data_IF_538540431667
#
_entry.id   IF_538540431667
#
_cell.length_a   1.000
_cell.length_b   1.000
_cell.length_c   1.000
_cell.angle_alpha   90.00
_cell.angle_beta   90.00
_cell.angle_gamma   90.00
#
_symmetry.space_group_name_H-M   'P 1'
#
loop_
_entity.id
_entity.type
_entity.pdbx_description
1 polymer ?
#
# COMPACT_ATOMS: atom_id res chain seq x y z
N UNK A 1 10.39 26.85 9.68
CA UNK A 1 8.94 26.17 10.05
C UNK A 1 9.73 24.71 10.76
N UNK A 2 9.09 24.33 11.85
CA UNK A 2 9.25 22.92 11.48
C UNK A 2 8.02 22.55 10.47
N UNK A 3 8.82 21.22 9.88
CA UNK A 3 7.88 20.65 8.81
C UNK A 3 8.00 19.86 9.76
N UNK A 4 6.39 19.22 10.08
CA UNK A 4 5.63 18.29 10.94
C UNK A 4 5.84 17.10 9.76
N UNK A 5 6.66 15.62 10.44
CA UNK A 5 6.90 14.49 9.83
C UNK A 5 5.04 13.97 9.73
N UNK A 6 5.23 13.76 8.30
CA UNK A 6 3.43 12.97 8.16
C UNK A 6 4.18 11.33 8.81
N UNK A 7 2.72 10.93 9.90
CA UNK A 7 2.49 9.72 10.07
C UNK A 7 2.08 8.90 9.33
N UNK A 8 2.38 7.59 9.18
CA UNK A 8 1.85 6.63 7.91
C UNK A 8 2.25 4.91 9.19
N UNK A 9 1.33 4.81 9.23
CA UNK A 9 0.39 3.55 9.25
C UNK A 9 0.54 2.20 8.45
N UNK A 10 1.73 1.29 8.90
CA UNK A 10 1.24 -0.01 7.59
C UNK A 10 0.99 -0.51 8.24
N UNK A 11 -0.76 -1.40 8.17
CA UNK A 11 -0.87 -2.78 8.69
C UNK A 11 -1.02 -3.68 7.68
N UNK A 12 0.00 -4.93 8.51
CA UNK A 12 0.90 -5.80 7.27
C UNK A 12 1.91 -5.39 7.14
N UNK A 13 3.14 -4.89 8.42
CA UNK A 13 4.24 -4.60 7.65
C UNK A 13 4.90 -5.65 7.41
N UNK A 14 4.69 -6.48 8.37
CA UNK A 14 5.51 -8.15 7.83
C UNK A 14 5.62 -8.96 7.02
N UNK A 15 4.65 -8.64 6.17
CA UNK A 15 4.33 -9.63 4.75
C UNK A 15 5.25 -8.69 3.88
N UNK A 16 5.31 -9.10 2.67
CA UNK A 16 5.81 -8.79 1.55
C UNK A 16 5.77 -7.52 1.22
N UNK A 17 4.85 -7.12 0.44
CA UNK A 17 4.64 -5.68 0.04
C UNK A 17 4.78 -4.70 1.07
N UNK A 18 3.84 -5.04 2.70
CA UNK A 18 4.17 -4.17 3.52
C UNK A 18 5.56 -3.64 4.00
N UNK A 19 6.62 -4.85 4.29
CA UNK A 19 7.95 -4.87 4.63
C UNK A 19 8.38 -4.18 3.01
N UNK A 20 8.09 -4.19 2.00
CA UNK A 20 8.97 -3.35 1.13
C UNK A 20 8.49 -2.15 0.83
N UNK A 21 7.14 -1.29 1.00
CA UNK A 21 6.71 -0.14 1.53
C UNK A 21 7.58 0.48 2.30
N UNK A 22 7.85 0.07 3.72
CA UNK A 22 8.20 0.00 4.72
C UNK A 22 9.55 0.34 4.56
N UNK A 23 10.10 -0.38 4.11
CA UNK A 23 11.81 -0.39 3.81
C UNK A 23 11.95 1.14 3.07
N UNK A 24 11.05 1.23 1.98
CA UNK A 24 11.28 2.27 0.70
C UNK A 24 11.10 3.88 1.23
N UNK A 25 9.64 3.45 2.03
CA UNK A 25 9.61 4.95 2.38
C UNK A 25 10.26 5.27 4.01
N UNK A 26 11.38 4.56 4.59
CA UNK A 26 11.80 4.36 6.21
C UNK A 26 12.75 5.81 5.93
N UNK A 27 13.08 5.71 4.66
CA UNK A 27 14.41 7.14 3.97
C UNK A 27 14.10 8.20 4.00
N UNK A 28 12.41 8.29 3.87
CA UNK A 28 12.40 9.60 3.84
C UNK A 28 11.82 10.19 5.20
N UNK A 29 11.01 11.58 4.59
CA UNK A 29 10.76 12.20 5.72
C UNK A 29 9.27 11.76 6.71
N UNK A 30 9.30 10.98 7.57
CA UNK A 30 8.19 10.41 7.84
C UNK A 30 8.41 9.28 8.90
N UNK A 31 7.02 9.33 10.21
CA UNK A 31 6.72 8.81 11.23
C UNK A 31 6.09 7.02 10.74
N UNK A 32 6.69 5.67 11.23
CA UNK A 32 5.76 4.61 10.71
C UNK A 32 5.62 4.15 11.69
N UNK A 33 4.96 3.48 11.88
CA UNK A 33 3.63 2.98 12.63
C UNK A 33 3.47 1.62 12.10
N UNK A 34 4.71 0.92 12.29
CA UNK A 34 4.45 -0.96 12.04
C UNK A 34 3.52 -1.92 12.97
N UNK A 35 2.63 -2.52 12.69
CA UNK A 35 1.24 -3.29 12.91
C UNK A 35 2.07 -4.62 11.74
N UNK A 36 1.76 -5.91 13.01
CA UNK A 36 1.38 -6.61 11.93
C UNK A 36 1.47 -8.09 13.52
N UNK A 37 0.92 -9.46 13.28
CA UNK A 37 0.34 -10.32 14.11
C UNK A 37 1.53 -10.95 14.11
N UNK A 38 2.84 -11.31 13.38
CA UNK A 38 3.72 -11.99 13.23
C UNK A 38 5.08 -10.70 13.94
N UNK A 39 5.26 -11.22 15.33
CA UNK A 39 6.33 -9.91 15.98
C UNK A 39 7.74 -10.63 15.27
N UNK A 40 7.89 -11.89 15.36
CA UNK A 40 9.61 -11.86 14.27
C UNK A 40 9.59 -11.79 12.93
N UNK A 41 8.54 -11.51 11.99
CA UNK A 41 8.43 -10.51 11.05
C UNK A 41 8.79 -8.93 11.06
N UNK A 42 8.07 -8.81 11.80
CA UNK A 42 8.71 -7.05 12.34
C UNK A 42 10.20 -6.66 13.09
N UNK A 43 10.67 -7.59 13.65
CA UNK A 43 11.80 -8.16 14.35
C UNK A 43 13.12 -7.52 13.31
N UNK A 44 12.95 -8.81 12.31
CA UNK A 44 13.51 -8.81 11.32
C UNK A 44 13.71 -7.53 10.66
N UNK A 45 12.38 -6.90 9.65
CA UNK A 45 12.22 -5.81 9.16
C UNK A 45 13.08 -4.94 10.13
N UNK A 46 12.65 -4.55 11.25
CA UNK A 46 13.37 -3.70 11.90
C UNK A 46 14.91 -3.05 11.98
N UNK A 47 15.25 -4.98 12.00
CA UNK A 47 17.12 -4.78 11.42
C UNK A 47 17.15 -4.46 10.57
N UNK A 48 16.53 -4.83 9.37
CA UNK A 48 16.59 -4.44 8.23
C UNK A 48 16.90 -2.80 7.38
N UNK A 49 15.25 -1.85 8.03
CA UNK A 49 15.29 -0.62 8.37
C UNK A 49 16.56 -0.27 8.77
N UNK A 50 16.97 -0.78 9.91
CA UNK A 50 18.18 0.26 10.55
C UNK A 50 19.12 0.04 9.75
N UNK A 51 19.70 -1.21 9.44
CA UNK A 51 20.61 -1.45 8.62
C UNK A 51 21.09 -0.30 7.18
N UNK A 52 19.79 -0.22 6.64
CA UNK A 52 20.30 0.74 5.45
C UNK A 52 19.38 2.21 6.07
N UNK A 53 19.00 2.35 6.73
CA UNK A 53 18.57 3.71 7.23
C UNK A 53 18.32 3.94 8.57
N UNK A 54 19.96 4.29 9.38
CA UNK A 54 20.18 4.15 10.98
C UNK A 54 19.53 5.54 11.75
N UNK A 55 18.67 6.44 10.89
CA UNK A 55 18.06 7.49 11.29
C UNK A 55 16.59 7.89 11.01
N UNK A 56 15.76 6.17 10.68
CA UNK A 56 14.57 5.96 10.34
C UNK A 56 13.78 6.29 12.05
N UNK A 57 12.64 6.73 11.46
CA UNK A 57 11.72 6.96 12.64
C UNK A 57 10.55 5.95 12.53
N UNK A 58 10.62 4.94 13.23
CA UNK A 58 9.38 4.34 13.77
C UNK A 58 9.50 3.68 14.42
N UNK A 59 8.11 3.04 14.84
CA UNK A 59 7.49 2.31 16.41
C UNK A 59 6.76 0.84 16.03
N UNK A 60 6.76 -0.32 16.85
CA UNK A 60 6.29 -1.18 16.68
C UNK A 60 4.85 -1.13 17.45
N UNK A 61 3.66 -1.31 16.52
CA UNK A 61 2.18 -1.04 17.47
C UNK A 61 1.87 -2.13 17.45
N UNK A 62 1.34 -2.08 18.65
CA UNK A 62 0.48 -3.78 19.27
C UNK A 62 -1.12 -3.94 18.67
N UNK A 63 -1.25 -2.69 18.39
CA UNK A 63 -3.07 -2.48 17.69
C UNK A 63 -3.28 -1.93 16.51
N UNK A 64 -3.82 -2.52 15.74
CA UNK A 64 -3.93 -1.89 14.24
C UNK A 64 -4.87 -0.41 14.84
N UNK A 65 -5.75 -0.45 15.66
CA UNK A 65 -6.65 0.65 16.00
C UNK A 65 -5.56 2.02 16.30
N UNK A 66 -4.77 1.63 17.19
CA UNK A 66 -4.09 2.44 17.77
C UNK A 66 -2.92 2.91 16.85
N UNK A 67 -2.53 2.49 16.10
CA UNK A 67 -1.80 2.76 15.05
C UNK A 67 -2.60 3.60 13.81
N UNK A 68 -3.02 3.39 13.32
CA UNK A 68 -5.03 4.00 12.68
C UNK A 68 -4.70 5.23 13.30
N UNK A 69 -5.35 5.55 14.52
CA UNK A 69 -5.42 6.53 15.03
C UNK A 69 -4.43 7.79 14.89
N UNK A 70 -2.86 7.41 15.55
CA UNK A 70 -1.62 8.21 15.32
C UNK A 70 -1.69 8.94 13.91
N UNK A 71 -1.89 8.23 13.10
CA UNK A 71 -1.44 8.01 11.61
C UNK A 71 -2.28 9.46 10.87
N UNK A 72 -1.86 10.11 9.21
CA UNK A 72 -2.65 10.60 8.56
C UNK A 72 -2.73 9.61 7.92
N UNK A 73 -1.92 8.64 7.62
CA UNK A 73 -1.93 7.79 6.24
C UNK A 73 -1.95 6.31 6.89
N UNK A 74 -3.27 5.67 6.45
CA UNK A 74 -3.29 4.25 6.74
C UNK A 74 -2.72 3.24 5.40
N UNK A 75 -1.66 2.68 5.71
CA UNK A 75 -1.70 1.64 4.69
C UNK A 75 -1.76 -0.21 4.94
N UNK A 76 -2.78 -0.75 3.78
CA UNK A 76 -3.54 -1.81 4.14
C UNK A 76 -2.78 -2.31 3.22
N UNK A 77 -1.67 -3.26 4.22
CA UNK A 77 -0.85 -4.07 3.34
C UNK A 77 -1.61 -5.79 3.56
N UNK A 78 -2.53 -6.68 3.29
CA UNK A 78 -3.50 -7.50 3.78
C UNK A 78 -4.04 -7.86 2.91
N UNK A 79 -4.15 -9.37 2.81
CA UNK A 79 -5.68 -9.82 1.82
C UNK A 79 -6.71 -9.11 1.87
N UNK A 80 -7.18 -9.06 0.48
CA UNK A 80 -8.44 -8.38 0.59
C UNK A 80 -9.59 -9.31 1.62
N UNK A 81 -9.46 -10.48 1.52
CA UNK A 81 -10.34 -11.41 2.61
C UNK A 81 -10.03 -11.02 4.21
N UNK A 82 -9.04 -10.06 4.67
CA UNK A 82 -9.14 -9.77 5.79
C UNK A 82 -9.22 -7.79 5.74
N UNK A 83 -9.52 -7.62 4.23
CA UNK A 83 -9.72 -5.85 4.77
C UNK A 83 -10.74 -5.38 5.63
N UNK A 84 -12.19 -6.26 5.62
CA UNK A 84 -13.31 -6.07 5.93
C UNK A 84 -13.43 -5.45 7.30
N UNK A 85 -12.55 -6.38 7.86
CA UNK A 85 -12.48 -7.38 9.52
C UNK A 85 -11.91 -5.98 9.96
N UNK A 86 -10.78 -5.27 9.32
CA UNK A 86 -9.63 -4.39 9.90
C UNK A 86 -10.30 -2.79 9.54
N UNK A 87 -11.24 -3.09 8.61
CA UNK A 87 -12.10 -1.77 8.01
C UNK A 87 -12.94 -1.28 9.52
N UNK A 88 -13.96 -2.41 9.56
CA UNK A 88 -14.45 -2.27 11.03
C UNK A 88 -14.20 -1.92 12.41
N UNK A 89 -12.97 -2.35 12.44
CA UNK A 89 -12.36 -1.85 14.22
C UNK A 89 -11.31 -0.49 13.87
N UNK A 90 -11.26 0.45 12.46
CA UNK A 90 -10.03 1.22 12.56
C UNK A 90 -11.43 2.51 11.98
N UNK A 91 -13.09 2.07 11.92
CA UNK A 91 -13.42 2.91 11.02
C UNK A 91 -14.05 4.19 11.98
N UNK A 92 -13.75 4.38 13.09
CA UNK A 92 -14.17 5.29 13.91
C UNK A 92 -12.84 5.94 13.93
N UNK A 93 -10.95 5.62 13.59
CA UNK A 93 -10.31 6.58 14.26
C UNK A 93 -10.02 6.57 12.82
N UNK A 94 -10.50 5.97 11.49
CA UNK A 94 -9.79 6.32 10.37
C UNK A 94 -10.51 7.88 9.35
N UNK A 95 -11.46 8.68 10.31
CA UNK A 95 -12.33 9.55 9.64
C UNK A 95 -11.52 10.51 9.25
N UNK A 96 -11.43 11.12 7.93
CA UNK A 96 -10.73 11.62 7.21
C UNK A 96 -9.70 12.00 7.02
N UNK A 97 -8.99 10.33 7.30
CA UNK A 97 -7.69 10.16 7.04
C UNK A 97 -7.20 9.55 5.59
N UNK A 98 -6.48 9.53 5.07
CA UNK A 98 -6.02 8.51 3.84
C UNK A 98 -5.68 7.41 4.15
N UNK A 99 -6.90 6.43 3.37
CA UNK A 99 -6.18 4.86 3.41
C UNK A 99 -6.33 4.24 2.09
N UNK A 100 -4.66 4.19 2.13
CA UNK A 100 -4.22 3.39 0.60
C UNK A 100 -4.73 2.08 1.01
N UNK A 101 -5.76 1.55 -0.12
CA UNK A 101 -5.61 0.24 -0.46
C UNK A 101 -4.76 -0.35 -1.43
N UNK A 102 -4.05 -1.51 -1.35
CA UNK A 102 -2.72 -2.21 -2.14
C UNK A 102 -3.31 -3.69 -2.54
N UNK A 103 -4.40 -3.66 -1.94
CA UNK A 103 -5.16 -5.13 -2.26
C UNK A 103 -5.30 -5.21 -3.93
N UNK A 104 -5.26 -6.48 -4.01
CA UNK A 104 -5.54 -7.42 -5.36
C UNK A 104 -6.57 -8.49 -5.40
N UNK A 105 -7.31 -8.16 -5.60
CA UNK A 105 -8.48 -9.53 -4.77
C UNK A 105 -8.91 -10.78 -6.15
N UNK A 106 -7.81 -11.59 -5.92
CA UNK A 106 -7.07 -12.95 -6.88
C UNK A 106 -7.57 -13.59 -6.10
N UNK A 107 -7.94 -14.97 -6.94
CA UNK A 107 -8.13 -15.91 -6.05
C UNK A 107 -6.69 -16.90 -6.01
N UNK A 108 -6.47 -17.99 -5.44
CA UNK A 108 -5.38 -18.81 -5.05
C UNK A 108 -5.15 -19.15 -6.43
N UNK A 109 -5.78 -19.38 -7.33
CA UNK A 109 -5.37 -20.36 -8.92
C UNK A 109 -5.04 -18.72 -9.88
N UNK A 110 -4.38 -18.11 -9.49
CA UNK A 110 -4.75 -16.51 -10.39
C UNK A 110 -5.70 -16.81 -11.54
N UNK A 111 -6.62 -17.07 -11.52
CA UNK A 111 -7.82 -16.95 -12.57
C UNK A 111 -8.88 -16.08 -12.68
N UNK A 112 -9.19 -15.59 -11.63
CA UNK A 112 -9.87 -14.32 -11.65
C UNK A 112 -9.91 -13.68 -10.48
N UNK A 113 -10.44 -12.09 -10.66
CA UNK A 113 -11.25 -11.59 -8.82
C UNK A 113 -11.84 -11.90 -8.25
N UNK A 114 -11.58 -11.78 -6.99
CA UNK A 114 -13.02 -12.74 -6.05
C UNK A 114 -13.65 -11.36 -5.66
N UNK A 115 -13.82 -10.32 -6.10
CA UNK A 115 -15.24 -8.76 -6.34
C UNK A 115 -16.09 -9.35 -6.95
N UNK A 116 -17.13 -8.72 -7.22
CA UNK A 116 -17.97 -8.66 -7.69
C UNK A 116 -17.50 -7.58 -9.47
N UNK A 117 -18.05 -8.33 -10.52
CA UNK A 117 -17.28 -7.26 -11.49
C UNK A 117 -17.94 -6.03 -11.61
N UNK A 118 -19.08 -5.67 -10.84
CA UNK A 118 -19.00 -3.75 -10.95
C UNK A 118 -18.64 -3.41 -9.53
N UNK A 119 -17.74 -3.80 -8.49
CA UNK A 119 -16.69 -3.33 -7.71
C UNK A 119 -15.54 -3.71 -7.84
N UNK A 120 -14.87 -2.87 -6.75
CA UNK A 120 -12.99 -3.50 -6.49
C UNK A 120 -12.97 -3.29 -5.34
N UNK A 121 -11.66 -4.33 -4.59
CA UNK A 121 -11.38 -3.85 -3.63
C UNK A 121 -11.44 -2.24 -2.93
N UNK A 122 -10.75 -1.61 -3.37
CA UNK A 122 -10.77 -0.10 -2.96
C UNK A 122 -12.31 0.52 -3.17
N UNK A 123 -12.73 0.16 -3.91
CA UNK A 123 -14.38 0.40 -3.90
C UNK A 123 -15.40 0.03 -2.55
N UNK A 124 -14.97 -1.43 -2.27
CA UNK A 124 -15.70 -2.13 -1.27
C UNK A 124 -14.92 -1.48 -0.07
N UNK A 125 -13.79 -1.17 0.43
CA UNK A 125 -12.91 -0.76 1.36
C UNK A 125 -13.29 0.58 1.37
N UNK A 126 -13.95 1.43 0.44
CA UNK A 126 -14.73 2.96 0.82
C UNK A 126 -16.04 2.79 1.15
N UNK A 127 -16.57 1.77 0.77
CA UNK A 127 -18.15 1.42 1.35
C UNK A 127 -17.92 0.94 2.91
N UNK A 128 -17.10 0.07 3.77
CA UNK A 128 -16.17 0.10 4.67
C UNK A 128 -16.14 1.26 5.58
N UNK A 129 -15.27 1.95 5.06
CA UNK A 129 -14.53 3.71 5.84
C UNK A 129 -15.49 4.53 5.04
N UNK A 130 -16.37 5.51 4.97
CA UNK A 130 -17.30 5.74 3.96
C UNK A 130 -17.29 7.13 4.84
N UNK A 131 -16.13 7.65 5.79
CA UNK A 131 -15.68 8.92 6.29
C UNK A 131 -13.83 9.11 5.81
N UNK A 132 -13.45 7.97 5.05
CA UNK A 132 -12.15 7.90 5.17
C UNK A 132 -11.81 8.56 3.43
N UNK A 133 -10.88 9.28 3.10
CA UNK A 133 -9.97 9.55 1.85
C UNK A 133 -9.14 7.88 1.10
N UNK A 134 -10.16 7.28 0.43
CA UNK A 134 -9.41 6.17 0.15
C UNK A 134 -9.12 6.13 -1.12
N UNK A 135 -7.44 5.72 -1.62
CA UNK A 135 -6.85 5.67 -2.25
C UNK A 135 -6.68 4.53 -2.65
N UNK A 136 -6.15 4.15 -4.18
CA UNK A 136 -5.98 2.94 -4.94
C UNK A 136 -4.40 3.27 -5.03
N UNK A 137 -3.38 2.39 -4.40
CA UNK A 137 -2.04 2.65 -5.03
C UNK A 137 -1.06 0.94 -4.82
N UNK A 138 0.17 1.20 -5.15
CA UNK A 138 0.87 -0.20 -5.33
C UNK A 138 0.45 -1.23 -5.76
N UNK A 139 -0.98 -1.31 -6.04
CA UNK A 139 -1.16 -2.73 -6.53
C UNK A 139 -1.17 -3.69 -7.77
N UNK A 140 -0.22 -2.21 -8.58
CA UNK A 140 0.13 -2.88 -10.04
C UNK A 140 1.88 -2.84 -10.03
N UNK A 141 2.71 -2.96 -8.82
CA UNK A 141 4.37 -2.89 -8.16
C UNK A 141 4.26 -4.43 -7.75
N UNK A 142 5.20 -4.60 -8.27
CA UNK A 142 5.64 -6.30 -7.08
C UNK A 142 6.36 -5.81 -6.28
N UNK A 143 7.02 -6.58 -4.84
CA UNK A 143 7.80 -6.60 -3.61
C UNK A 143 9.38 -5.84 -4.28
N UNK A 144 9.55 -6.30 -5.57
CA UNK A 144 10.73 -6.75 -6.36
C UNK A 144 11.35 -5.41 -6.75
N UNK A 145 10.01 -4.59 -7.16
CA UNK A 145 9.82 -3.68 -7.61
C UNK A 145 10.68 -2.14 -6.79
N UNK A 146 10.53 -2.34 -5.17
CA UNK A 146 10.94 -1.46 -4.38
C UNK A 146 12.31 -1.49 -4.26
N UNK A 147 12.84 -2.31 -4.63
CA UNK A 147 14.62 -3.00 -4.14
C UNK A 147 15.34 -1.88 -5.80
N UNK A 148 14.43 -2.42 -6.43
CA UNK A 148 14.77 -1.60 -7.88
C UNK A 148 13.34 -0.91 -9.10
N UNK A 149 13.53 0.11 -8.54
CA UNK A 149 12.36 1.23 -8.99
C UNK A 149 12.71 1.93 -10.43
N UNK A 150 14.02 1.84 -11.13
CA UNK A 150 14.43 2.11 -11.85
C UNK A 150 15.19 0.63 -12.81
N UNK A 151 14.37 0.91 -14.10
CA UNK A 151 15.00 0.00 -14.98
C UNK A 151 14.98 0.66 -16.26
N UNK A 152 16.26 0.16 -16.68
CA UNK A 152 16.50 0.66 -18.12
C UNK A 152 16.93 2.37 -18.13
N UNK A 153 16.92 2.70 -17.02
CA UNK A 153 17.33 4.18 -17.12
C UNK A 153 15.60 5.08 -16.81
N UNK A 154 14.80 4.24 -17.02
CA UNK A 154 13.15 4.14 -16.26
C UNK A 154 12.17 3.92 -15.14
N UNK A 155 11.93 5.13 -14.50
CA UNK A 155 11.06 4.69 -13.53
C UNK A 155 10.19 3.78 -13.30
N UNK A 156 10.21 3.33 -12.95
CA UNK A 156 8.31 2.24 -12.59
C UNK A 156 7.07 2.98 -12.42
N UNK A 157 6.27 3.13 -13.53
CA UNK A 157 4.62 3.49 -13.26
C UNK A 157 4.42 2.87 -12.34
N UNK A 158 3.74 3.72 -10.72
CA UNK A 158 2.68 3.47 -10.13
C UNK A 158 1.57 4.22 -10.21
N UNK A 159 0.66 3.32 -10.52
CA UNK A 159 -0.99 3.73 -10.80
C UNK A 159 -1.58 3.67 -9.62
N UNK A 160 -2.27 5.26 -9.26
CA UNK A 160 -2.90 5.60 -8.55
C UNK A 160 -4.13 5.75 -8.69
N UNK A 161 -5.84 5.66 -8.04
CA UNK A 161 -6.83 6.06 -8.32
C UNK A 161 -7.63 6.73 -7.12
N UNK A 162 -8.39 7.81 -6.82
CA UNK A 162 -9.00 7.95 -5.70
C UNK A 162 -9.83 9.37 -6.00
N UNK A 163 -10.58 9.79 -5.01
CA UNK A 163 -11.89 10.81 -5.34
C UNK A 163 -11.40 11.78 -4.58
N UNK A 164 -10.40 11.89 -3.69
CA UNK A 164 -10.04 13.36 -3.22
C UNK A 164 -8.73 13.52 -3.74
N UNK A 165 -8.59 15.10 -4.60
CA UNK A 165 -7.62 15.36 -5.11
C UNK A 165 -6.04 15.63 -4.03
N UNK A 166 -6.50 16.28 -3.41
CA UNK A 166 -5.77 16.51 -2.02
C UNK A 166 -5.13 14.57 -1.13
N UNK A 167 -5.34 14.01 -1.05
CA UNK A 167 -5.11 12.53 -1.23
C UNK A 167 -4.93 11.94 -1.90
N UNK A 168 -4.93 12.64 -3.34
CA UNK A 168 -4.32 11.96 -5.11
C UNK A 168 -2.49 12.70 -4.25
N UNK A 169 -2.59 13.83 -4.47
CA UNK A 169 -1.71 14.53 -4.76
C UNK A 169 -0.52 13.89 -2.86
N UNK A 170 -1.33 14.17 -2.16
CA UNK A 170 -0.19 13.58 -1.12
C UNK A 170 0.36 12.17 -1.15
N UNK A 171 -0.34 11.17 -2.19
CA UNK A 171 -0.01 9.70 -2.18
C UNK A 171 1.12 9.99 -3.19
N UNK A 172 1.12 10.69 -4.44
CA UNK A 172 1.99 11.31 -5.59
C UNK A 172 3.03 11.15 -4.53
N UNK A 173 2.87 12.80 -3.95
CA UNK A 173 3.98 12.43 -3.57
C UNK A 173 4.82 11.81 -2.17
N UNK A 174 4.67 10.21 -2.16
CA UNK A 174 4.85 9.41 -1.39
C UNK A 174 5.60 8.17 -2.08
N UNK A 175 4.56 8.40 -3.48
CA UNK A 175 5.42 7.14 -4.39
C UNK A 175 6.61 7.66 -4.80
N UNK A 176 6.84 9.41 -5.35
CA UNK A 176 8.00 9.87 -5.93
C UNK A 176 9.43 9.51 -5.03
N UNK A 177 9.10 9.37 -3.65
CA UNK A 177 9.96 9.24 -2.31
C UNK A 177 10.35 8.12 -2.08
N UNK A 178 9.39 6.82 -2.74
CA UNK A 178 9.64 5.29 -3.21
C UNK A 178 10.78 5.23 -4.14
N UNK A 179 10.82 6.19 -5.62
CA UNK A 179 11.23 6.52 -6.60
C UNK A 179 10.49 5.73 -8.12
N UNK A 180 9.34 5.92 -7.89
CA UNK A 180 8.56 5.36 -8.80
C UNK A 180 7.99 6.79 -9.84
N UNK A 181 7.21 6.54 -10.56
CA UNK A 181 6.57 7.19 -11.21
C UNK A 181 5.06 7.80 -11.38
N UNK A 182 4.58 8.24 -10.39
CA UNK A 182 2.81 8.35 -10.11
C UNK A 182 2.21 8.51 -11.43
N UNK A 183 1.37 7.81 -11.80
CA UNK A 183 0.03 7.80 -13.09
C UNK A 183 -0.85 7.87 -12.26
N UNK A 184 -1.70 9.56 -12.32
CA UNK A 184 -2.88 9.21 -11.51
C UNK A 184 -4.15 8.68 -12.65
N UNK A 185 -4.34 7.52 -12.69
CA UNK A 185 -5.76 7.06 -13.31
C UNK A 185 -6.90 7.43 -13.45
N UNK A 186 -7.17 7.91 -12.73
CA UNK A 186 -8.66 8.54 -12.21
C UNK A 186 -9.16 8.10 -10.99
N UNK A 187 -10.46 8.51 -10.76
CA UNK A 187 -11.19 8.30 -9.86
C UNK A 187 -11.35 6.84 -9.08
N UNK A 188 -11.78 7.03 -7.75
CA UNK A 188 -12.00 5.37 -7.41
C UNK A 188 -12.43 4.27 -8.55
N UNK A 189 -12.98 4.80 -9.29
CA UNK A 189 -13.98 3.52 -9.70
C UNK A 189 -13.30 2.78 -11.13
N UNK A 190 -11.61 3.84 -11.05
CA UNK A 190 -10.77 2.64 -12.08
C UNK A 190 -10.09 1.69 -11.42
N UNK A 191 -10.26 1.52 -9.63
CA UNK A 191 -9.16 0.14 -9.50
C UNK A 191 -9.74 -0.76 -9.50
N UNK A 192 -10.67 -0.97 -10.15
CA UNK A 192 -11.22 -2.22 -10.65
C UNK A 192 -10.57 -2.99 -11.94
N UNK A 193 -10.29 -1.38 -13.10
CA UNK A 193 -9.30 -1.99 -14.11
C UNK A 193 -7.85 -2.03 -13.52
N UNK A 194 -7.20 -1.43 -12.18
CA UNK A 194 -5.97 -1.48 -12.08
C UNK A 194 -5.62 -2.90 -11.50
N UNK A 195 -6.92 -3.43 -10.81
CA UNK A 195 -6.54 -5.12 -10.06
C UNK A 195 -6.41 -5.89 -11.51
N UNK A 196 -7.46 -5.92 -12.75
CA UNK A 196 -8.06 -6.70 -13.67
C UNK A 196 -6.37 -6.55 -14.16
N UNK A 197 -5.97 -5.42 -14.55
CA UNK A 197 -4.16 -5.38 -15.12
C UNK A 197 -3.54 -5.92 -14.28
N UNK A 198 -3.14 -6.03 -12.92
CA UNK A 198 -2.71 -6.63 -12.05
C UNK A 198 -2.63 -8.19 -11.92
N UNK A 199 -4.11 -8.57 -12.58
CA UNK A 199 -4.38 -10.20 -12.59
C UNK A 199 -4.00 -10.93 -14.08
N UNK A 200 -3.65 -9.76 -15.25
CA UNK A 200 -3.19 -10.04 -16.76
C UNK A 200 -1.93 -10.25 -16.10
N UNK A 201 -1.26 -9.49 -15.51
CA UNK A 201 0.27 -9.52 -15.39
C UNK A 201 0.95 -10.16 -14.30
N UNK A 202 0.50 -10.97 -13.64
CA UNK A 202 0.24 -11.90 -12.77
C UNK A 202 0.65 -13.72 -13.72
N UNK A 203 -1.06 -13.47 -14.22
CA UNK A 203 -1.14 -14.60 -15.62
C UNK A 203 0.07 -14.58 -16.56
N UNK A 204 0.85 -13.46 -16.93
CA UNK A 204 1.59 -13.72 -18.27
C UNK A 204 3.45 -14.42 -17.38
N UNK A 205 3.05 -13.58 -16.11
CA UNK A 205 4.57 -13.65 -15.52
C UNK A 205 4.83 -15.03 -15.47
N UNK A 206 3.35 -15.92 -14.68
CA UNK A 206 3.31 -17.45 -14.77
C UNK A 206 3.43 -18.40 -16.18
N UNK A 207 2.98 -17.51 -16.75
CA UNK A 207 2.62 -18.39 -18.23
C UNK A 207 4.01 -18.71 -18.97
N UNK A 208 4.82 -17.46 -19.14
CA UNK A 208 6.05 -17.11 -19.39
C UNK A 208 7.05 -17.16 -18.88
N UNK A 209 7.38 -17.31 -17.51
CA UNK A 209 8.37 -17.39 -16.80
C UNK A 209 8.94 -16.06 -16.57
N UNK A 210 8.56 -15.30 -16.32
CA UNK A 210 8.93 -13.74 -16.81
C UNK A 210 9.63 -13.47 -15.06
N UNK A 211 10.36 -12.93 -14.79
CA UNK A 211 10.74 -12.08 -13.54
C UNK A 211 9.66 -11.16 -13.33
N UNK A 212 9.18 -11.04 -11.29
CA UNK A 212 8.29 -10.61 -11.12
C UNK A 212 8.27 -8.63 -10.93
N UNK A 213 8.47 -8.22 -11.93
CA UNK A 213 8.79 -7.15 -12.16
C UNK A 213 7.64 -6.29 -12.96
N UNK A 214 7.38 -5.00 -12.33
CA UNK A 214 6.44 -4.34 -13.31
C UNK A 214 7.02 -3.84 -14.19
N UNK A 215 6.87 -4.18 -15.46
CA UNK A 215 7.68 -3.74 -16.62
C UNK A 215 6.62 -3.47 -17.85
#
# INVERSE_FOLDING_TARGET
MSITKQTIAIVGAGVSMGSAIAKSIAGGNYRLLLFDTNLEQLGSLSEEILQDHPEADFEHMSCPHESSWEADIIILALPHSAEKELAEKIRDVAIQKIVISIANPIDEEFSKLTTRPETSAAEELQQWLPHSKVIKAFNTTFAADFEQPVIDGKQTDAFIAGDDEDALKTVTELLETVGFNPIIAGDLSVSGTLERMQLLLMQLTIENDYNWHAG
#
